data_IF_372255867142
#
_entry.id   IF_372255867142
#
_cell.length_a   1.000
_cell.length_b   1.000
_cell.length_c   1.000
_cell.angle_alpha   90.00
_cell.angle_beta   90.00
_cell.angle_gamma   90.00
#
_symmetry.space_group_name_H-M   'P 1'
#
loop_
_entity.id
_entity.type
_entity.pdbx_description
1 polymer ?
#
# COMPACT_ATOMS: atom_id res chain seq x y z
N UNK A 1 -1.35 24.44 24.96
CA UNK A 1 -1.72 23.08 24.92
C UNK A 1 -0.27 22.28 25.30
N UNK A 2 0.17 21.05 25.92
CA UNK A 2 1.30 20.11 26.09
C UNK A 2 0.87 18.76 25.03
N UNK A 3 1.93 18.67 24.32
CA UNK A 3 2.00 17.25 23.03
C UNK A 3 0.97 16.37 23.78
N UNK A 4 1.07 15.95 24.85
CA UNK A 4 0.31 15.02 25.45
C UNK A 4 -1.14 14.36 25.76
N UNK A 5 -1.55 16.18 25.56
CA UNK A 5 -3.03 16.15 25.82
C UNK A 5 -3.86 16.32 24.42
N UNK A 6 -3.11 16.57 23.27
CA UNK A 6 -4.10 16.83 21.99
C UNK A 6 -4.12 15.46 21.59
N UNK A 7 -5.85 15.20 21.17
CA UNK A 7 -6.29 13.80 20.62
C UNK A 7 -7.67 13.94 20.21
N UNK A 8 -7.54 14.03 19.21
CA UNK A 8 -8.85 13.98 18.39
C UNK A 8 -9.73 12.98 19.38
N UNK A 9 -11.06 13.57 19.36
CA UNK A 9 -12.00 13.09 20.52
C UNK A 9 -12.81 11.82 19.15
N UNK A 10 -13.64 11.10 19.85
CA UNK A 10 -13.81 9.76 18.36
C UNK A 10 -15.28 10.04 17.38
N UNK A 11 -15.91 11.44 18.08
CA UNK A 11 -17.06 12.17 16.74
C UNK A 11 -16.06 12.99 16.02
N UNK A 12 -15.10 13.58 16.48
CA UNK A 12 -14.44 13.96 15.32
C UNK A 12 -13.71 13.13 14.56
N UNK A 13 -13.02 12.01 14.78
CA UNK A 13 -12.10 10.88 14.12
C UNK A 13 -13.07 9.67 12.81
N UNK A 14 -14.61 9.77 13.39
CA UNK A 14 -16.09 9.50 12.90
C UNK A 14 -16.32 10.45 11.56
N UNK A 15 -16.46 11.59 11.96
CA UNK A 15 -17.01 12.96 10.51
C UNK A 15 -15.59 13.01 9.97
N UNK A 16 -14.85 13.00 10.48
CA UNK A 16 -13.06 12.99 9.15
C UNK A 16 -13.51 11.99 8.58
N UNK A 17 -13.72 10.61 9.27
CA UNK A 17 -13.58 9.37 8.67
C UNK A 17 -15.20 9.32 7.09
N UNK A 18 -16.24 9.67 7.54
CA UNK A 18 -17.36 10.32 6.85
C UNK A 18 -17.39 10.89 5.17
N UNK A 19 -16.71 11.72 5.80
CA UNK A 19 -15.81 13.25 4.61
C UNK A 19 -15.05 12.17 3.98
N UNK A 20 -13.74 11.42 4.07
CA UNK A 20 -13.23 10.81 3.77
C UNK A 20 -13.79 9.74 2.42
N UNK A 21 -14.23 9.22 3.32
CA UNK A 21 -15.59 7.81 2.13
C UNK A 21 -16.13 8.63 0.57
N UNK A 22 -16.00 10.44 1.06
CA UNK A 22 -16.48 10.83 -0.12
C UNK A 22 -15.53 11.46 -0.64
N UNK A 23 -14.27 10.88 -0.64
CA UNK A 23 -13.04 11.24 -1.49
C UNK A 23 -12.74 12.94 -1.21
N UNK A 24 -12.89 13.30 0.49
CA UNK A 24 -12.45 15.06 0.63
C UNK A 24 -11.11 14.51 1.43
N UNK A 25 -10.33 15.43 0.82
CA UNK A 25 -8.67 15.08 1.25
C UNK A 25 -8.73 15.57 2.59
N UNK A 26 -7.61 15.23 3.28
CA UNK A 26 -7.57 15.91 4.69
C UNK A 26 -7.50 17.19 4.52
N UNK A 27 -7.06 18.19 3.63
CA UNK A 27 -6.26 19.51 3.95
C UNK A 27 -7.83 20.22 3.91
N UNK A 28 -8.70 19.52 3.49
CA UNK A 28 -10.09 20.57 3.13
C UNK A 28 -10.87 20.42 4.56
N UNK A 29 -10.67 18.66 5.43
CA UNK A 29 -11.33 18.44 6.45
C UNK A 29 -10.87 19.17 7.37
N UNK A 30 -9.35 19.35 7.61
CA UNK A 30 -8.43 20.36 8.21
C UNK A 30 -8.98 21.94 8.43
N UNK A 31 -9.44 22.12 7.04
CA UNK A 31 -9.86 23.68 7.44
C UNK A 31 -11.48 23.82 7.65
N UNK A 32 -12.11 22.45 7.37
CA UNK A 32 -13.39 22.43 7.48
C UNK A 32 -13.96 22.41 9.10
N UNK A 33 -13.35 21.34 9.75
CA UNK A 33 -13.56 21.03 10.91
C UNK A 33 -13.53 22.41 12.03
N UNK A 34 -12.97 22.75 11.93
CA UNK A 34 -12.46 24.52 12.97
C UNK A 34 -13.91 25.28 12.13
N UNK A 35 -14.02 25.31 11.06
CA UNK A 35 -15.26 26.49 11.18
C UNK A 35 -16.68 26.37 11.32
N UNK A 36 -16.67 24.99 12.06
CA UNK A 36 -18.08 24.53 12.91
C UNK A 36 -17.84 24.40 14.02
N UNK A 37 -16.54 25.33 14.57
CA UNK A 37 -16.42 25.40 16.11
C UNK A 37 -16.06 26.72 16.29
N UNK A 38 -16.56 27.63 15.16
CA UNK A 38 -16.08 29.19 15.10
C UNK A 38 -14.34 29.56 15.08
N UNK A 39 -13.48 28.49 14.75
CA UNK A 39 -12.11 28.68 14.61
C UNK A 39 -11.02 27.16 15.01
N UNK A 40 -9.66 27.21 14.87
CA UNK A 40 -8.86 26.74 14.48
C UNK A 40 -8.31 26.47 16.23
N UNK A 41 -9.06 27.93 17.18
CA UNK A 41 -8.63 27.78 18.86
C UNK A 41 -9.59 27.00 19.48
N UNK A 42 -10.71 26.67 19.18
CA UNK A 42 -11.48 25.79 19.87
C UNK A 42 -11.26 24.65 19.60
N UNK A 43 -10.62 24.14 18.72
CA UNK A 43 -10.21 22.73 18.16
C UNK A 43 -9.10 21.87 19.20
N UNK A 44 -8.98 21.03 19.84
CA UNK A 44 -7.77 20.09 20.38
C UNK A 44 -7.36 19.42 20.04
N UNK A 45 -6.80 19.30 18.53
CA UNK A 45 -5.85 18.82 17.69
C UNK A 45 -5.35 19.54 16.63
N UNK A 46 -4.24 19.17 15.96
CA UNK A 46 -3.94 19.66 14.73
C UNK A 46 -4.09 18.92 13.36
N UNK A 47 -4.13 19.61 12.21
CA UNK A 47 -3.66 18.99 11.12
C UNK A 47 -2.73 17.42 11.62
N UNK A 48 -1.57 17.52 11.92
CA UNK A 48 -0.19 16.26 12.22
C UNK A 48 -1.12 15.31 13.13
N UNK A 49 -2.80 15.15 13.93
CA UNK A 49 -2.90 14.29 14.49
C UNK A 49 -3.82 13.75 13.71
N UNK A 50 -4.66 14.44 13.00
CA UNK A 50 -5.49 13.77 11.78
C UNK A 50 -4.76 13.05 11.14
N UNK A 51 -3.21 13.25 10.56
CA UNK A 51 -2.43 12.07 9.65
C UNK A 51 -2.13 11.04 10.89
N UNK A 52 -1.62 11.19 11.88
CA UNK A 52 -1.61 10.19 12.75
C UNK A 52 -2.77 9.33 12.70
N UNK A 53 -4.18 9.86 13.20
CA UNK A 53 -5.35 8.43 13.51
C UNK A 53 -5.27 8.01 11.57
N UNK A 54 -5.64 8.88 11.06
CA UNK A 54 -5.05 8.33 9.87
C UNK A 54 -4.07 7.02 9.23
N UNK A 55 -2.96 7.40 9.88
CA UNK A 55 -1.75 6.08 9.77
C UNK A 55 -1.89 4.97 10.86
N UNK A 56 -2.46 5.65 11.88
CA UNK A 56 -3.05 4.63 12.57
C UNK A 56 -4.30 3.55 12.07
N UNK A 57 -5.51 4.17 11.47
CA UNK A 57 -5.97 3.26 10.97
C UNK A 57 -5.79 2.50 10.14
N UNK A 58 -4.64 2.95 8.62
CA UNK A 58 -4.20 2.53 7.78
C UNK A 58 -3.78 0.95 8.47
N UNK A 59 -2.73 0.98 9.13
CA UNK A 59 -2.05 0.00 9.87
C UNK A 59 -2.97 -0.78 10.26
N UNK A 60 -3.88 -0.23 11.27
CA UNK A 60 -5.16 -1.17 11.67
C UNK A 60 -5.91 -2.23 11.12
N UNK A 61 -6.60 -1.49 9.67
CA UNK A 61 -7.20 -2.25 8.54
C UNK A 61 -6.58 -3.15 7.50
N UNK A 62 -5.41 -2.79 7.18
CA UNK A 62 -4.81 -3.91 6.52
C UNK A 62 -4.90 -3.58 5.31
N UNK A 63 -4.75 -4.32 4.09
CA UNK A 63 -5.01 -3.67 2.85
C UNK A 63 -6.43 -4.29 2.73
N UNK A 64 -7.60 -3.97 1.93
CA UNK A 64 -8.29 -4.19 1.22
C UNK A 64 -7.92 -5.40 0.38
N UNK A 65 -7.72 -6.20 0.92
CA UNK A 65 -7.34 -7.67 -0.08
C UNK A 65 -8.67 -8.06 -1.37
N UNK A 66 -9.42 -7.76 -0.85
CA UNK A 66 -10.64 -7.95 -1.83
C UNK A 66 -10.81 -6.86 -3.10
N UNK A 67 -10.35 -5.91 -3.13
CA UNK A 67 -10.12 -5.05 -4.11
C UNK A 67 -9.25 -4.90 -4.93
N UNK A 68 -7.52 -5.32 -4.35
CA UNK A 68 -6.68 -6.16 -4.69
C UNK A 68 -6.85 -7.21 -5.45
N UNK A 69 -7.90 -8.38 -4.92
CA UNK A 69 -7.66 -9.98 -5.43
C UNK A 69 -8.62 -9.35 -6.86
N UNK A 70 -9.37 -8.76 -6.95
CA UNK A 70 -10.59 -7.98 -7.46
C UNK A 70 -9.89 -7.60 -9.32
N UNK A 71 -8.77 -6.45 -8.87
CA UNK A 71 -7.98 -6.03 -9.95
C UNK A 71 -7.01 -6.96 -10.24
N UNK A 72 -6.49 -7.99 -9.72
CA UNK A 72 -5.71 -9.17 -10.17
C UNK A 72 -6.55 -10.22 -10.85
N UNK A 73 -7.74 -10.10 -10.64
CA UNK A 73 -8.43 -10.82 -11.70
C UNK A 73 -9.02 -10.43 -12.77
N UNK A 74 -9.59 -9.14 -12.65
CA UNK A 74 -9.38 -8.44 -13.83
C UNK A 74 -8.20 -8.33 -15.04
N UNK A 75 -7.01 -8.23 -14.57
CA UNK A 75 -5.95 -7.94 -15.14
C UNK A 75 -5.28 -9.41 -15.89
N UNK A 76 -5.81 -11.05 -15.14
CA UNK A 76 -5.90 -11.91 -15.73
C UNK A 76 -6.92 -12.68 -16.39
N UNK A 77 -8.55 -11.85 -16.38
CA UNK A 77 -9.16 -11.82 -17.74
C UNK A 77 -8.23 -11.46 -18.59
N UNK A 78 -7.48 -10.25 -18.94
CA UNK A 78 -7.53 -9.44 -19.84
C UNK A 78 -5.84 -9.98 -20.74
N UNK A 79 -5.06 -10.25 -19.45
CA UNK A 79 -3.97 -11.12 -19.67
C UNK A 79 -4.11 -12.60 -19.24
N UNK A 80 -4.34 -13.67 -20.12
CA UNK A 80 -4.13 -15.19 -19.61
C UNK A 80 -3.05 -15.51 -19.39
N UNK A 81 -2.23 -15.05 -19.61
CA UNK A 81 -0.72 -15.66 -19.44
C UNK A 81 -0.23 -14.63 -17.69
N UNK A 82 -0.67 -13.84 -17.43
CA UNK A 82 -0.87 -13.27 -15.80
C UNK A 82 -1.12 -13.97 -15.14
N UNK A 83 -0.37 -13.95 -14.08
CA UNK A 83 0.00 -14.74 -13.05
C UNK A 83 0.21 -14.30 -11.60
N UNK A 84 -0.04 -14.40 -10.58
CA UNK A 84 -0.21 -14.17 -9.24
C UNK A 84 -0.53 -14.84 -8.11
N UNK A 85 0.64 -14.71 -6.93
CA UNK A 85 0.51 -16.07 -5.95
C UNK A 85 0.26 -14.95 -4.80
N UNK A 86 -0.60 -15.39 -3.82
CA UNK A 86 -0.90 -14.56 -2.68
C UNK A 86 -0.63 -15.63 -1.00
N UNK A 87 -0.10 -15.08 -0.21
CA UNK A 87 -0.30 -15.49 0.94
C UNK A 87 -1.43 -14.78 2.38
N UNK A 88 -2.01 -15.31 2.73
CA UNK A 88 -2.99 -14.60 3.58
C UNK A 88 -2.53 -15.24 4.97
N UNK A 89 -2.68 -14.76 5.91
CA UNK A 89 -2.57 -15.11 7.21
C UNK A 89 -4.09 -15.33 8.04
N UNK A 90 -4.02 -15.88 9.26
CA UNK A 90 -5.74 -16.31 9.90
C UNK A 90 -6.81 -14.89 9.52
N UNK A 91 -5.58 -14.00 9.81
CA UNK A 91 -6.65 -12.53 10.19
C UNK A 91 -7.11 -11.93 8.89
N UNK A 92 -6.83 -12.63 8.15
CA UNK A 92 -6.94 -11.92 6.58
C UNK A 92 -6.55 -11.15 6.02
N UNK A 93 -5.21 -10.38 6.63
CA UNK A 93 -4.27 -9.52 5.91
C UNK A 93 -3.10 -10.17 5.15
N UNK A 94 -3.01 -9.54 4.01
CA UNK A 94 -2.44 -9.97 2.86
C UNK A 94 -0.66 -10.02 3.82
N UNK A 95 -0.35 -11.30 3.60
CA UNK A 95 1.37 -11.24 4.21
C UNK A 95 2.61 -11.38 2.57
N UNK A 96 1.96 -11.89 1.52
CA UNK A 96 2.98 -11.68 0.13
C UNK A 96 1.45 -11.52 -1.01
N UNK A 97 2.17 -11.27 -2.02
CA UNK A 97 1.72 -11.33 -3.02
C UNK A 97 2.75 -10.61 -3.97
N UNK A 98 2.70 -11.70 -5.06
CA UNK A 98 3.56 -11.77 -6.38
C UNK A 98 2.56 -11.73 -7.37
N UNK A 99 3.14 -10.64 -8.68
CA UNK A 99 2.39 -11.00 -9.74
C UNK A 99 4.03 -10.69 -10.85
N UNK A 100 3.15 -10.62 -12.32
CA UNK A 100 3.78 -10.63 -13.47
C UNK A 100 2.93 -10.74 -14.80
N UNK A 101 3.17 -9.84 -15.47
CA UNK A 101 2.07 -9.97 -16.75
C UNK A 101 2.44 -10.96 -17.72
N UNK A 102 1.92 -11.68 -19.02
CA UNK A 102 2.71 -12.04 -19.84
C UNK A 102 3.64 -11.74 -20.44
N UNK A 103 3.96 -10.57 -20.71
CA UNK A 103 4.72 -9.78 -21.51
C UNK A 103 6.31 -10.04 -20.58
N UNK A 104 6.23 -9.83 -18.85
CA UNK A 104 7.07 -10.14 -18.40
C UNK A 104 7.83 -11.56 -18.04
N UNK A 105 6.73 -12.63 -18.18
CA UNK A 105 7.19 -14.17 -18.62
C UNK A 105 7.70 -14.25 -19.58
N UNK A 106 7.50 -13.65 -20.94
CA UNK A 106 8.26 -13.47 -22.32
C UNK A 106 9.96 -13.01 -21.90
N UNK A 107 9.86 -12.07 -21.40
CA UNK A 107 11.33 -11.67 -20.81
C UNK A 107 11.95 -11.81 -20.33
N UNK A 108 11.02 -13.02 -18.90
CA UNK A 108 12.19 -13.60 -18.29
C UNK A 108 12.70 -14.56 -18.80
N UNK A 109 12.14 -15.12 -19.81
CA UNK A 109 12.56 -16.25 -20.72
C UNK A 109 13.36 -15.79 -21.70
N UNK A 110 13.66 -14.68 -22.15
CA UNK A 110 14.72 -13.99 -22.73
C UNK A 110 16.31 -13.48 -21.95
N UNK A 111 15.61 -13.40 -21.23
CA UNK A 111 16.95 -12.34 -20.15
C UNK A 111 16.42 -12.83 -18.45
N UNK A 112 16.45 -13.91 -18.35
CA UNK A 112 16.40 -14.47 -17.04
C UNK A 112 17.50 -14.87 -16.89
N UNK A 113 18.69 -14.76 -17.90
CA UNK A 113 20.52 -15.33 -16.89
C UNK A 113 21.14 -14.29 -16.05
N UNK A 114 20.54 -13.18 -15.67
CA UNK A 114 21.18 -12.07 -14.80
C UNK A 114 19.76 -11.51 -14.25
N UNK A 115 19.24 -11.43 -13.13
CA UNK A 115 17.94 -10.85 -12.73
C UNK A 115 18.98 -10.03 -11.39
N UNK A 116 18.13 -8.54 -11.16
CA UNK A 116 18.50 -7.37 -10.08
C UNK A 116 17.21 -7.59 -9.64
N UNK A 117 17.23 -7.68 -8.00
CA UNK A 117 15.85 -7.54 -7.04
C UNK A 117 16.62 -6.05 -6.55
N UNK A 118 15.58 -5.27 -6.08
CA UNK A 118 15.29 -3.88 -5.22
C UNK A 118 14.39 -4.09 -4.63
N UNK A 119 14.35 -3.90 -3.18
CA UNK A 119 13.09 -3.70 -2.16
C UNK A 119 13.16 -2.19 -1.69
N UNK A 120 12.38 -1.55 -2.15
CA UNK A 120 11.50 -0.85 -1.79
C UNK A 120 10.92 -0.59 -0.38
N UNK A 121 11.69 0.22 0.46
CA UNK A 121 11.41 0.33 1.81
C UNK A 121 9.86 1.34 2.40
N UNK A 122 9.02 0.99 2.34
CA UNK A 122 7.85 1.98 3.60
C UNK A 122 7.72 3.26 2.87
N UNK A 123 8.00 3.39 1.65
CA UNK A 123 7.53 4.46 0.99
C UNK A 123 6.14 4.58 0.13
N UNK A 124 5.62 3.27 -0.02
CA UNK A 124 4.15 2.73 -0.47
C UNK A 124 3.01 3.28 0.79
N UNK A 125 1.74 3.27 0.42
CA UNK A 125 0.91 3.88 1.79
C UNK A 125 0.25 2.62 3.16
N UNK A 126 1.10 1.43 2.87
CA UNK A 126 0.83 0.65 3.33
C UNK A 126 2.15 0.24 4.32
N UNK A 127 3.60 0.83 4.11
CA UNK A 127 4.46 0.73 4.98
C UNK A 127 4.86 -0.94 4.70
N UNK A 128 4.72 -1.89 3.59
CA UNK A 128 4.96 -2.81 3.25
C UNK A 128 6.31 -2.69 2.05
N UNK A 129 7.08 -3.46 2.25
CA UNK A 129 8.20 -3.51 1.19
C UNK A 129 7.74 -3.53 -0.09
N UNK A 130 7.87 -2.97 -1.25
CA UNK A 130 7.61 -3.68 -2.61
C UNK A 130 9.36 -4.56 -3.29
N UNK A 131 8.99 -4.92 -3.41
CA UNK A 131 10.22 -5.84 -4.38
C UNK A 131 10.03 -5.96 -5.59
N UNK A 132 10.67 -5.30 -6.38
CA UNK A 132 10.52 -5.71 -7.96
C UNK A 132 12.37 -6.17 -8.74
N UNK A 133 12.17 -7.20 -9.03
CA UNK A 133 12.96 -7.90 -10.00
C UNK A 133 12.94 -7.35 -11.51
N UNK A 134 13.77 -7.49 -12.03
CA UNK A 134 14.18 -6.67 -13.52
C UNK A 134 15.53 -7.53 -13.55
N UNK A 135 15.63 -7.33 -15.24
CA UNK A 135 16.79 -7.50 -16.07
C UNK A 135 17.32 -6.37 -16.97
N UNK A 136 17.84 -7.05 -18.33
CA UNK A 136 18.55 -6.00 -19.18
C UNK A 136 18.16 -6.37 -19.95
N UNK A 137 18.06 -5.78 -21.31
CA UNK A 137 17.60 -6.49 -22.90
C UNK A 137 18.51 -6.45 -23.48
N UNK A 138 18.77 -6.71 -24.68
CA UNK A 138 19.87 -6.62 -25.82
C UNK A 138 20.13 -4.90 -25.91
N UNK A 139 19.52 -3.75 -25.68
CA UNK A 139 19.49 -2.88 -26.08
C UNK A 139 19.76 -2.04 -24.79
N UNK A 140 20.37 -2.78 -23.63
CA UNK A 140 20.70 -2.36 -22.43
C UNK A 140 19.76 -1.39 -21.62
N UNK A 141 18.32 -1.99 -21.90
CA UNK A 141 17.37 -1.12 -21.16
C UNK A 141 16.73 -2.06 -19.82
N UNK A 142 16.30 -1.36 -18.30
CA UNK A 142 16.05 -2.18 -17.91
C UNK A 142 14.21 -2.27 -18.25
N UNK A 143 13.98 -3.96 -18.15
CA UNK A 143 12.95 -4.54 -17.94
C UNK A 143 12.57 -5.08 -16.70
N UNK A 144 11.30 -4.77 -16.36
CA UNK A 144 10.56 -5.78 -15.00
C UNK A 144 10.36 -7.16 -15.65
N UNK A 145 10.42 -7.61 -14.62
CA UNK A 145 9.97 -8.80 -14.85
C UNK A 145 8.97 -9.72 -13.42
N UNK A 146 9.26 -8.67 -12.54
CA UNK A 146 7.49 -9.35 -11.29
C UNK A 146 7.98 -8.12 -10.61
N UNK A 147 7.11 -8.11 -9.66
CA UNK A 147 6.51 -6.86 -8.46
C UNK A 147 6.16 -8.45 -7.54
N UNK A 148 6.65 -8.01 -5.93
CA UNK A 148 6.38 -8.21 -4.79
C UNK A 148 6.03 -7.41 -3.53
N UNK A 149 4.40 -7.27 -3.28
CA UNK A 149 4.34 -7.21 -1.99
C UNK A 149 4.33 -7.87 -1.01
N UNK A 150 5.63 -7.82 0.03
CA UNK A 150 5.44 -8.12 1.40
C UNK A 150 5.27 -7.90 2.44
N UNK A 151 4.86 -8.17 3.79
CA UNK A 151 4.63 -7.54 5.11
C UNK A 151 5.80 -7.36 5.92
N UNK A 152 6.88 -8.21 5.74
CA UNK A 152 8.11 -8.51 6.43
C UNK A 152 9.28 -8.54 5.32
N UNK A 153 10.73 -8.12 6.15
CA UNK A 153 11.96 -8.99 5.25
C UNK A 153 12.59 -9.88 5.80
N UNK A 154 12.09 -10.64 6.47
CA UNK A 154 12.57 -11.77 6.92
C UNK A 154 12.93 -12.90 6.04
N UNK A 155 13.37 -13.82 6.60
CA UNK A 155 14.28 -14.65 5.66
C UNK A 155 13.15 -15.53 4.81
N UNK A 156 12.04 -16.07 5.79
CA UNK A 156 11.00 -16.67 5.04
C UNK A 156 10.70 -16.48 3.97
N UNK A 157 10.65 -14.93 4.04
CA UNK A 157 9.61 -14.31 3.19
C UNK A 157 10.90 -13.87 1.90
N UNK A 158 11.87 -13.91 1.96
CA UNK A 158 12.95 -14.14 0.77
C UNK A 158 12.79 -15.07 0.18
N UNK A 159 13.09 -16.61 0.82
CA UNK A 159 13.01 -17.75 0.48
C UNK A 159 11.67 -18.00 0.03
N UNK A 160 10.07 -17.61 -0.14
CA UNK A 160 9.06 -18.19 -0.32
C UNK A 160 9.77 -17.08 -2.16
N UNK A 161 10.11 -15.34 -2.38
CA UNK A 161 9.90 -14.77 -3.16
C UNK A 161 10.72 -15.76 -4.29
N UNK A 162 12.23 -16.14 -3.81
CA UNK A 162 13.43 -16.30 -4.95
C UNK A 162 12.40 -18.19 -5.64
N UNK A 163 11.65 -19.09 -4.85
CA UNK A 163 11.27 -19.85 -5.33
C UNK A 163 10.38 -20.02 -6.34
#
# INVERSE_FOLDING_TARGET
MLRSHQKMSEADIEQMNEMRKRDIPISRIDDFLPSLVEGYENVPYITRDMHNVNAKQRRERGLDVDLCLRYLCECKANDPVFSYKKVIDQDRVLQRLFWCDGTSQIDYQIFGDVIVFDAMYKKNIYLSPLVVFFSVNHHNQTVVLTATLVADEKDETYVWLLQ
#
